data_IF_110665242634
#
_entry.id   IF_110665242634
#
_cell.length_a   1.000
_cell.length_b   1.000
_cell.length_c   1.000
_cell.angle_alpha   90.00
_cell.angle_beta   90.00
_cell.angle_gamma   90.00
#
_symmetry.space_group_name_H-M   'P 1'
#
loop_
_entity.id
_entity.type
_entity.pdbx_description
1 polymer ?
#
# COMPACT_ATOMS: atom_id res chain seq x y z
N UNK A 1 -15.60 8.68 10.81
CA UNK A 1 -14.28 8.13 10.98
C UNK A 1 -13.32 8.66 10.77
N UNK A 2 -12.24 8.86 11.41
CA UNK A 2 -10.99 9.77 11.00
C UNK A 2 -10.16 8.63 10.15
N UNK A 3 -9.28 9.23 9.28
CA UNK A 3 -8.07 8.29 8.55
C UNK A 3 -7.57 7.45 9.72
N UNK A 4 -7.45 7.77 10.94
CA UNK A 4 -6.41 7.17 11.89
C UNK A 4 -6.88 5.92 11.98
N UNK A 5 -8.26 6.09 12.06
CA UNK A 5 -9.05 4.95 12.68
C UNK A 5 -9.26 4.07 11.27
N UNK A 6 -9.19 4.29 10.17
CA UNK A 6 -8.92 3.56 9.06
C UNK A 6 -7.81 3.00 8.90
N UNK A 7 -6.54 3.81 9.09
CA UNK A 7 -5.27 2.82 9.02
C UNK A 7 -5.47 2.18 10.03
N UNK A 8 -5.49 2.32 11.29
CA UNK A 8 -5.33 1.29 12.42
C UNK A 8 -6.12 -0.06 12.01
N UNK A 9 -7.44 -0.19 11.56
CA UNK A 9 -8.10 -1.12 11.29
C UNK A 9 -7.52 -1.94 10.27
N UNK A 10 -6.60 -1.37 9.13
CA UNK A 10 -5.86 -2.54 8.11
C UNK A 10 -5.08 -3.08 8.89
N UNK A 11 -3.96 -2.33 9.53
CA UNK A 11 -2.70 -2.37 10.25
C UNK A 11 -3.06 -3.84 11.55
N UNK A 12 -4.08 -3.69 12.03
CA UNK A 12 -5.34 -4.79 13.29
C UNK A 12 -5.88 -5.79 12.57
N UNK A 13 -5.97 -5.31 11.22
CA UNK A 13 -6.55 -6.66 10.67
C UNK A 13 -5.59 -8.03 10.39
N UNK A 14 -6.17 -9.54 10.75
CA UNK A 14 -5.40 -10.56 10.37
C UNK A 14 -5.13 -10.68 8.78
N UNK A 15 -6.22 -10.34 8.28
CA UNK A 15 -6.28 -11.02 7.31
C UNK A 15 -5.56 -9.62 5.80
N UNK A 16 -4.81 -8.80 6.32
CA UNK A 16 -4.05 -8.08 5.46
C UNK A 16 -2.48 -7.94 5.58
N UNK A 17 -2.31 -8.75 4.49
CA UNK A 17 -1.06 -9.20 4.15
C UNK A 17 0.28 -8.11 4.93
N UNK A 18 0.98 -8.77 5.78
CA UNK A 18 2.25 -8.19 6.53
C UNK A 18 2.97 -7.38 5.34
N UNK A 19 2.82 -7.26 4.00
CA UNK A 19 3.80 -6.50 3.06
C UNK A 19 3.01 -5.27 3.32
N UNK A 20 1.76 -5.55 3.34
CA UNK A 20 0.93 -3.84 3.60
C UNK A 20 0.72 -3.25 4.59
N UNK A 21 0.99 -3.92 5.59
CA UNK A 21 1.42 -3.20 6.55
C UNK A 21 2.50 -2.85 7.56
N UNK A 22 3.77 -3.49 6.77
CA UNK A 22 4.90 -2.63 6.85
C UNK A 22 4.97 -1.70 5.62
N UNK A 23 4.47 -1.71 4.43
CA UNK A 23 4.37 -0.13 3.86
C UNK A 23 4.12 0.49 4.51
N UNK A 24 2.46 0.50 5.02
CA UNK A 24 1.64 1.41 5.66
C UNK A 24 2.43 2.31 7.44
N UNK A 25 2.77 1.26 7.79
CA UNK A 25 3.94 1.43 9.32
C UNK A 25 4.79 2.65 8.79
N UNK A 26 5.46 2.28 7.90
CA UNK A 26 6.67 3.28 7.16
C UNK A 26 6.36 4.21 6.35
N UNK A 27 5.33 4.43 5.12
CA UNK A 27 4.74 5.70 4.91
C UNK A 27 4.24 6.19 6.28
N UNK A 28 3.56 5.89 6.91
CA UNK A 28 3.19 6.72 8.32
C UNK A 28 3.94 7.77 8.90
N UNK A 29 5.14 7.29 9.00
CA UNK A 29 7.15 7.86 8.99
C UNK A 29 7.26 8.56 8.32
N UNK A 30 6.76 9.07 7.20
CA UNK A 30 7.46 10.20 6.28
C UNK A 30 6.44 11.28 6.01
N UNK A 31 6.93 12.14 5.45
CA UNK A 31 6.08 13.12 4.43
C UNK A 31 4.84 13.03 4.07
N UNK A 32 3.71 12.93 3.98
CA UNK A 32 2.82 12.25 4.13
C UNK A 32 2.22 12.86 2.50
N UNK A 33 3.11 13.81 1.49
CA UNK A 33 3.11 13.84 0.19
C UNK A 33 4.17 13.55 -0.35
N UNK A 34 5.16 12.76 -0.06
CA UNK A 34 5.86 11.98 -0.67
C UNK A 34 5.59 10.50 -0.46
N UNK A 35 5.18 10.30 0.71
CA UNK A 35 4.67 9.19 0.84
C UNK A 35 3.33 8.47 -0.04
N UNK A 36 2.21 9.36 -0.04
CA UNK A 36 1.28 9.11 -1.03
C UNK A 36 1.88 8.77 -2.50
N UNK A 37 2.84 10.23 -2.83
CA UNK A 37 3.42 10.20 -4.55
C UNK A 37 4.05 8.80 -4.39
N UNK A 38 4.91 8.55 -3.56
CA UNK A 38 5.71 6.50 -3.58
C UNK A 38 4.72 5.83 -3.79
N UNK A 39 3.44 5.65 -2.98
CA UNK A 39 2.69 4.69 -3.16
C UNK A 39 1.92 4.70 -4.39
N UNK A 40 1.53 5.70 -5.21
CA UNK A 40 1.04 5.84 -6.51
C UNK A 40 1.71 5.13 -7.48
N UNK A 41 3.08 5.50 -7.51
CA UNK A 41 4.20 4.67 -8.42
C UNK A 41 3.99 3.56 -8.12
N UNK A 42 3.99 2.83 -7.28
CA UNK A 42 4.29 1.53 -6.62
C UNK A 42 3.20 0.58 -6.93
N UNK A 43 1.69 1.19 -7.09
CA UNK A 43 0.73 0.66 -7.44
C UNK A 43 0.84 0.89 -9.02
N UNK A 44 1.12 1.56 -9.78
CA UNK A 44 1.18 1.71 -11.33
C UNK A 44 2.35 0.75 -11.42
N UNK A 45 3.31 0.90 -11.12
CA UNK A 45 4.42 -0.79 -11.48
C UNK A 45 3.88 -2.07 -11.41
N UNK A 46 3.39 -1.92 -9.95
CA UNK A 46 2.93 -3.63 -9.74
C UNK A 46 1.40 -3.70 -10.69
N UNK A 47 0.80 -2.81 -11.39
CA UNK A 47 -0.56 -3.32 -11.97
C UNK A 47 0.31 -3.79 -13.44
N UNK A 48 1.42 -2.57 -13.75
CA UNK A 48 1.67 -2.98 -15.06
C UNK A 48 2.69 -4.16 -15.01
N UNK A 49 2.81 -5.02 -13.70
CA UNK A 49 3.74 -6.02 -13.59
C UNK A 49 2.78 -6.99 -13.99
N UNK A 50 1.73 -7.02 -13.71
CA UNK A 50 0.17 -8.12 -13.08
C UNK A 50 0.03 -7.97 -14.29
N UNK A 51 -0.45 -6.82 -15.40
CA UNK A 51 -0.81 -7.19 -16.55
C UNK A 51 0.17 -7.96 -17.42
N UNK A 52 1.47 -7.85 -17.45
CA UNK A 52 2.43 -8.24 -18.28
C UNK A 52 2.44 -9.91 -18.49
N UNK A 53 2.09 -10.40 -16.80
CA UNK A 53 2.47 -11.74 -16.31
C UNK A 53 1.29 -12.62 -16.58
N UNK A 54 0.38 -11.90 -16.52
CA UNK A 54 -1.19 -12.36 -17.41
C UNK A 54 -1.26 -12.74 -18.93
N UNK A 55 -0.77 -11.78 -19.33
CA UNK A 55 -0.81 -11.58 -20.76
C UNK A 55 0.18 -13.02 -21.00
N UNK A 56 1.14 -13.25 -20.50
CA UNK A 56 2.53 -14.29 -21.01
C UNK A 56 1.72 -15.93 -20.33
N UNK A 57 0.50 -16.00 -19.62
CA UNK A 57 -0.36 -17.21 -19.46
C UNK A 57 -0.77 -17.55 -20.69
#
# INVERSE_FOLDING_TARGET
>A
MAIDEKIQAVLNNPATSDWLKSCLEKALLRDCVDAANDAELLHDLLAVRCDDVLRAL
#
